data_IF_469388693522
#
_entry.id   IF_469388693522
#
_cell.length_a   1.000
_cell.length_b   1.000
_cell.length_c   1.000
_cell.angle_alpha   90.00
_cell.angle_beta   90.00
_cell.angle_gamma   90.00
#
_symmetry.space_group_name_H-M   'P 1'
#
loop_
_entity.id
_entity.type
_entity.pdbx_description
1 polymer ?
#
# COMPACT_ATOMS: atom_id res chain seq x y z
N UNK A 1 -0.19 13.71 -18.90
CA UNK A 1 1.21 13.65 -18.79
C UNK A 1 1.82 12.73 -18.08
N UNK A 2 1.15 12.59 -16.40
CA UNK A 2 1.63 11.65 -15.26
C UNK A 2 2.32 9.90 -16.21
N UNK A 3 1.64 9.00 -16.94
CA UNK A 3 1.96 8.37 -17.62
C UNK A 3 3.76 8.46 -18.38
N UNK A 4 4.03 9.67 -18.94
CA UNK A 4 5.30 10.02 -19.29
C UNK A 4 6.43 10.16 -18.15
N UNK A 5 5.53 11.04 -17.29
CA UNK A 5 6.46 11.60 -15.98
C UNK A 5 6.77 10.37 -15.65
N UNK A 6 6.37 9.34 -15.14
CA UNK A 6 6.44 8.00 -14.61
C UNK A 6 7.32 7.28 -14.99
N UNK A 7 7.45 7.08 -16.19
CA UNK A 7 8.09 6.21 -17.18
C UNK A 7 9.57 7.12 -17.21
N UNK A 8 9.61 8.30 -17.41
CA UNK A 8 10.87 9.35 -17.47
C UNK A 8 11.56 8.93 -16.13
N UNK A 9 10.95 9.11 -14.77
CA UNK A 9 11.31 9.35 -13.58
C UNK A 9 11.87 8.04 -13.35
N UNK A 10 10.99 6.90 -13.91
CA UNK A 10 12.18 5.48 -13.32
C UNK A 10 13.10 5.31 -14.51
N UNK A 11 13.35 5.93 -15.80
CA UNK A 11 14.88 5.99 -16.35
C UNK A 11 15.91 6.86 -15.36
N UNK A 12 15.28 7.82 -15.09
CA UNK A 12 16.62 8.36 -13.91
C UNK A 12 16.91 7.50 -12.89
N UNK A 13 16.00 7.01 -12.41
CA UNK A 13 16.51 5.96 -11.31
C UNK A 13 17.09 5.20 -11.49
N UNK A 14 16.66 4.16 -12.67
CA UNK A 14 17.37 3.08 -13.24
C UNK A 14 19.11 3.85 -13.35
N UNK A 15 19.14 4.66 -14.31
CA UNK A 15 20.58 5.02 -14.35
C UNK A 15 21.42 5.16 -13.31
N UNK A 16 20.73 6.06 -12.48
CA UNK A 16 21.54 6.64 -11.02
C UNK A 16 22.16 5.27 -10.22
N UNK A 17 20.82 4.42 -9.91
CA UNK A 17 21.04 2.68 -9.26
C UNK A 17 22.24 2.18 -9.90
N UNK A 18 22.39 2.36 -11.18
CA UNK A 18 23.18 1.21 -12.24
C UNK A 18 24.57 1.90 -11.94
N UNK A 19 24.47 3.13 -12.13
CA UNK A 19 26.23 3.49 -11.90
C UNK A 19 26.91 3.55 -10.76
N UNK A 20 25.69 3.17 -9.37
CA UNK A 20 25.94 2.55 -8.11
C UNK A 20 26.53 1.31 -7.79
N UNK A 21 26.73 0.35 -9.15
CA UNK A 21 26.25 -0.85 -8.90
C UNK A 21 25.64 -1.42 -8.17
N UNK A 22 24.22 -1.16 -7.76
CA UNK A 22 22.97 -1.65 -7.31
C UNK A 22 22.43 -2.26 -7.99
N UNK A 23 21.50 -3.09 -7.58
CA UNK A 23 20.05 -3.88 -8.12
C UNK A 23 19.06 -2.99 -8.16
N UNK A 24 18.67 -2.45 -9.50
CA UNK A 24 17.43 -1.41 -9.43
C UNK A 24 16.64 -2.32 -8.91
N UNK A 25 15.70 -1.74 -8.57
CA UNK A 25 13.94 -2.12 -8.46
C UNK A 25 13.71 -2.05 -9.64
N UNK A 26 12.45 -3.24 -9.76
CA UNK A 26 11.77 -3.20 -10.76
C UNK A 26 10.71 -2.33 -10.86
N UNK A 27 10.28 -2.18 -12.29
CA UNK A 27 8.89 -0.89 -12.28
C UNK A 27 7.58 -0.63 -12.11
N UNK A 28 7.45 -1.73 -11.31
CA UNK A 28 6.34 -1.97 -10.54
C UNK A 28 6.58 -1.51 -8.74
N UNK A 29 8.19 -2.34 -8.46
CA UNK A 29 8.14 -1.62 -6.97
C UNK A 29 8.35 -0.56 -6.88
N UNK A 30 9.27 0.03 -7.94
CA UNK A 30 9.84 1.57 -8.26
C UNK A 30 8.02 2.35 -7.36
N UNK A 31 7.03 1.99 -8.87
CA UNK A 31 6.24 3.07 -8.18
C UNK A 31 5.22 2.71 -7.24
N UNK A 32 5.10 1.48 -6.95
CA UNK A 32 4.76 1.18 -5.20
C UNK A 32 5.80 2.38 -4.39
N UNK A 33 7.01 2.45 -4.36
CA UNK A 33 7.67 3.33 -3.41
C UNK A 33 7.44 4.84 -4.02
N UNK A 34 7.32 5.03 -4.84
CA UNK A 34 6.83 6.41 -5.53
C UNK A 34 5.77 6.95 -5.13
N UNK A 35 4.54 6.10 -5.00
CA UNK A 35 3.17 6.20 -4.51
C UNK A 35 3.31 5.85 -2.80
N UNK A 36 4.09 5.17 -1.95
CA UNK A 36 3.91 5.57 -0.73
C UNK A 36 4.43 6.55 -0.45
N UNK A 37 5.39 7.13 -0.80
CA UNK A 37 6.28 8.33 -0.41
C UNK A 37 5.18 9.40 -0.93
N UNK A 38 4.79 9.71 -1.61
CA UNK A 38 3.64 10.59 -2.08
C UNK A 38 2.52 10.83 -1.45
N UNK A 39 2.29 9.49 -1.00
CA UNK A 39 1.14 9.68 0.12
C UNK A 39 0.86 9.50 0.94
N UNK A 40 2.25 9.29 1.92
CA UNK A 40 2.28 9.03 2.93
C UNK A 40 1.74 10.45 4.10
N UNK A 41 2.46 11.30 3.79
CA UNK A 41 2.20 12.37 4.63
C UNK A 41 0.42 12.70 4.41
N UNK A 42 0.04 12.89 3.91
CA UNK A 42 -1.77 12.99 3.60
C UNK A 42 -2.55 11.52 4.32
N UNK A 43 -1.45 10.53 4.17
CA UNK A 43 -2.36 9.52 5.15
C UNK A 43 -2.28 9.60 6.55
N UNK A 44 -1.00 9.98 6.84
CA UNK A 44 -0.93 10.72 8.35
C UNK A 44 -2.11 11.58 8.94
N UNK A 45 -2.01 12.86 7.79
CA UNK A 45 -3.25 14.19 7.95
C UNK A 45 -4.49 13.62 8.21
N UNK A 46 -4.74 12.42 7.40
CA UNK A 46 -6.30 11.74 7.30
C UNK A 46 -6.45 11.21 8.54
N UNK A 47 -5.67 10.52 9.60
CA UNK A 47 -5.55 9.67 10.72
C UNK A 47 -6.28 11.08 11.60
N UNK A 48 -5.98 12.08 11.45
CA UNK A 48 -7.01 13.23 12.25
C UNK A 48 -7.53 13.93 12.24
N UNK A 49 -8.64 13.41 10.91
CA UNK A 49 -9.64 13.44 11.04
C UNK A 49 -10.80 13.00 12.13
N UNK A 50 -11.93 13.27 12.90
CA UNK A 50 -12.71 12.63 13.60
C UNK A 50 -13.96 11.77 12.64
N UNK A 51 -13.95 12.08 11.90
CA UNK A 51 -15.43 11.62 11.13
C UNK A 51 -14.48 10.60 10.13
N UNK A 52 -13.62 10.32 10.17
CA UNK A 52 -12.93 9.07 9.37
C UNK A 52 -13.49 8.13 9.68
N UNK A 53 -14.06 7.14 8.43
CA UNK A 53 -14.59 5.49 9.29
C UNK A 53 -13.25 4.57 9.59
N UNK A 54 -13.70 3.80 10.94
CA UNK A 54 -13.00 2.72 11.81
C UNK A 54 -12.05 2.00 10.81
N UNK A 55 -13.15 1.51 9.65
CA UNK A 55 -12.11 0.76 8.82
C UNK A 55 -10.66 1.14 8.31
N UNK A 56 -11.58 2.22 7.19
CA UNK A 56 -10.63 3.13 6.43
C UNK A 56 -9.30 3.40 7.66
N UNK A 57 -9.75 3.98 9.05
CA UNK A 57 -8.45 4.14 9.60
C UNK A 57 -7.49 2.82 9.79
N UNK A 58 -8.19 2.09 10.51
CA UNK A 58 -7.50 0.42 10.52
C UNK A 58 -6.61 0.09 9.20
N UNK A 59 -6.92 0.20 8.27
CA UNK A 59 -6.43 0.25 6.74
C UNK A 59 -5.05 1.27 6.43
N UNK A 60 -5.44 2.43 6.70
CA UNK A 60 -4.50 3.11 6.65
C UNK A 60 -3.46 3.03 7.58
N UNK A 61 -3.50 3.05 8.68
CA UNK A 61 -2.26 2.71 10.39
C UNK A 61 -2.09 1.51 9.44
N UNK A 62 -2.32 0.07 9.60
CA UNK A 62 -1.58 -1.01 8.67
C UNK A 62 -0.46 -0.74 7.50
N UNK A 63 -0.99 0.30 6.68
CA UNK A 63 -0.48 0.48 5.50
C UNK A 63 1.10 1.76 5.95
N UNK A 64 0.53 2.29 7.22
CA UNK A 64 1.29 3.46 7.42
C UNK A 64 2.88 2.59 8.69
N UNK A 65 2.18 1.36 9.29
CA UNK A 65 2.76 0.68 10.14
C UNK A 65 3.80 -0.44 9.37
N UNK A 66 3.55 -0.67 8.37
CA UNK A 66 4.72 -2.00 7.57
C UNK A 66 5.24 -0.75 6.89
N UNK A 67 6.34 -0.55 7.19
CA UNK A 67 7.62 -0.41 5.89
C UNK A 67 7.74 -1.50 5.19
N UNK A 68 7.24 -1.26 3.87
CA UNK A 68 7.52 -1.69 2.68
C UNK A 68 8.94 -2.39 2.71
N UNK A 69 9.60 -3.36 3.15
CA UNK A 69 10.46 -4.25 3.44
C UNK A 69 10.08 -5.41 2.57
N UNK A 70 10.35 -4.62 0.71
CA UNK A 70 10.06 -5.50 0.27
C UNK A 70 11.32 -6.76 -0.67
N UNK A 71 11.38 -7.89 0.46
CA UNK A 71 11.82 -9.23 0.89
C UNK A 71 11.53 -9.48 -0.58
N UNK A 72 11.69 -10.08 -1.61
CA UNK A 72 11.42 -10.86 -2.45
C UNK A 72 10.17 -11.95 -1.94
N UNK A 73 9.44 -11.89 -2.76
CA UNK A 73 8.48 -12.82 -3.11
C UNK A 73 6.94 -12.26 -3.71
N UNK A 74 7.24 -12.84 -5.28
CA UNK A 74 6.10 -12.83 -5.83
C UNK A 74 5.00 -14.11 -5.50
N UNK A 75 4.02 -13.39 -4.80
CA UNK A 75 2.95 -14.13 -4.73
C UNK A 75 2.15 -14.33 -5.91
N UNK A 76 2.30 -15.52 -6.94
CA UNK A 76 1.01 -15.45 -7.51
C UNK A 76 -0.72 -15.85 -6.75
N UNK A 77 -1.20 -15.27 -7.22
CA UNK A 77 -2.56 -14.83 -6.17
C UNK A 77 -3.50 -16.27 -6.53
N UNK A 78 -3.86 -17.41 -6.05
CA UNK A 78 -4.52 -18.41 -5.82
C UNK A 78 -6.03 -18.71 -6.43
N UNK A 79 -6.71 -18.79 -7.46
CA UNK A 79 -7.75 -18.44 -7.76
C UNK A 79 -9.30 -18.13 -6.90
N UNK A 80 -10.30 -17.22 -6.65
CA UNK A 80 -11.02 -17.07 -5.85
C UNK A 80 -11.81 -17.99 -5.55
N UNK A 81 -12.33 -18.57 -4.33
CA UNK A 81 -13.06 -20.30 -4.29
C UNK A 81 -14.40 -19.52 -3.71
N UNK A 82 -15.53 -20.37 -4.04
CA UNK A 82 -16.70 -20.35 -4.40
C UNK A 82 -17.25 -19.28 -3.22
N UNK A 83 -18.73 -19.00 -2.92
CA UNK A 83 -19.45 -18.21 -2.00
C UNK A 83 -19.96 -18.84 -1.39
N UNK A 84 -19.54 -19.00 0.14
CA UNK A 84 -20.33 -20.39 1.14
C UNK A 84 -21.35 -19.16 1.98
N UNK A 85 -22.26 -19.29 2.49
CA UNK A 85 -23.67 -18.06 3.23
C UNK A 85 -22.64 -17.37 4.63
N UNK A 86 -22.79 -16.05 3.79
CA UNK A 86 -22.49 -15.03 5.44
C UNK A 86 -22.80 -15.51 6.37
N UNK A 87 -24.00 -16.48 6.82
CA UNK A 87 -24.99 -15.95 7.89
C UNK A 87 -23.89 -15.89 9.20
N UNK A 88 -22.90 -15.99 9.45
CA UNK A 88 -22.59 -16.64 10.94
C UNK A 88 -21.58 -14.93 11.25
N UNK A 89 -21.01 -14.49 10.23
CA UNK A 89 -20.51 -12.76 10.92
C UNK A 89 -21.14 -11.63 11.20
N UNK A 90 -22.93 -11.89 11.59
CA UNK A 90 -23.26 -11.22 12.10
C UNK A 90 -23.38 -11.13 13.67
N UNK A 91 -22.34 -11.68 14.39
CA UNK A 91 -22.59 -11.90 15.73
C UNK A 91 -21.14 -11.15 16.39
N UNK A 92 -20.43 -10.75 15.80
CA UNK A 92 -19.19 -9.90 16.42
C UNK A 92 -19.70 -8.36 16.43
N UNK A 93 -20.96 -7.80 15.92
CA UNK A 93 -21.33 -6.47 15.95
C UNK A 93 -21.16 -5.95 17.24
N UNK A 94 -20.88 -5.85 18.49
CA UNK A 94 -20.96 -5.41 19.44
C UNK A 94 -19.59 -5.83 20.55
N UNK A 95 -18.23 -5.17 20.06
CA UNK A 95 -17.43 -4.61 21.12
C UNK A 95 -16.17 -3.23 20.13
N UNK A 96 -16.78 -1.95 20.41
CA UNK A 96 -16.73 -1.01 21.20
C UNK A 96 -15.21 -0.43 20.97
N UNK A 97 -15.59 0.72 20.47
CA UNK A 97 -14.27 1.61 20.62
C UNK A 97 -14.48 2.50 21.12
N UNK A 98 -14.03 2.41 22.54
CA UNK A 98 -13.64 3.59 23.50
C UNK A 98 -12.35 4.30 23.02
N UNK A 99 -12.57 5.73 22.72
CA UNK A 99 -11.27 6.88 22.44
C UNK A 99 -10.27 6.45 23.04
#
# INVERSE_FOLDING_TARGET
MLNISFVNSYVIYYHNISTRNEKPLTRRQFMKKLSMQLTTEWMQKRLEAPTLKCNMRDIIEVILTKPTEDSSVENEAPPPPKKEDIALIAHLKRRGCPK
#
